data_IF_414179168063
#
_entry.id   IF_414179168063
#
_cell.length_a   1.000
_cell.length_b   1.000
_cell.length_c   1.000
_cell.angle_alpha   90.00
_cell.angle_beta   90.00
_cell.angle_gamma   90.00
#
_symmetry.space_group_name_H-M   'P 1'
#
loop_
_entity.id
_entity.type
_entity.pdbx_description
1 polymer ?
#
# COMPACT_ATOMS: atom_id res chain seq x y z
N UNK A 1 -1.34 -11.39 -19.14
CA UNK A 1 -0.68 -11.99 -18.16
C UNK A 1 -1.16 -11.30 -17.27
N UNK A 2 -1.69 -12.28 -16.32
CA UNK A 2 -2.63 -11.76 -14.80
C UNK A 2 -1.66 -11.66 -14.23
N UNK A 3 -2.10 -9.84 -13.34
CA UNK A 3 -1.08 -9.64 -12.34
C UNK A 3 -1.45 -9.93 -11.45
N UNK A 4 0.23 -10.22 -10.71
CA UNK A 4 0.11 -11.41 -9.87
C UNK A 4 -0.22 -10.27 -8.22
N UNK A 5 -1.10 -11.44 -7.68
CA UNK A 5 -1.38 -11.10 -6.27
C UNK A 5 -0.38 -10.82 -5.32
N UNK A 6 0.07 -9.70 -5.33
CA UNK A 6 0.79 -8.80 -4.53
C UNK A 6 0.25 -8.03 -3.17
N UNK A 7 0.95 -8.85 -1.92
CA UNK A 7 0.36 -7.82 -1.14
C UNK A 7 1.39 -6.38 -0.52
N UNK A 8 0.89 -5.40 -0.01
CA UNK A 8 1.62 -4.30 -0.22
C UNK A 8 1.48 -4.08 1.66
N UNK A 9 2.15 -3.90 2.27
CA UNK A 9 2.46 -3.54 4.15
C UNK A 9 3.33 -2.51 3.68
N UNK A 10 2.81 -1.33 4.81
CA UNK A 10 3.68 -0.52 5.00
C UNK A 10 3.89 -0.34 6.60
N UNK A 11 5.33 -0.53 6.55
CA UNK A 11 5.76 -0.77 8.01
C UNK A 11 6.55 0.53 8.71
N UNK A 12 6.54 0.91 9.95
CA UNK A 12 7.35 1.54 10.67
C UNK A 12 8.48 1.29 10.64
N UNK A 13 9.69 1.54 10.67
CA UNK A 13 11.15 1.55 10.54
C UNK A 13 11.84 1.57 12.33
N UNK A 14 10.63 2.47 13.46
CA UNK A 14 11.09 2.68 14.38
C UNK A 14 11.65 1.51 15.05
N UNK A 15 11.32 0.52 15.22
CA UNK A 15 12.14 -0.60 16.18
C UNK A 15 12.96 -1.90 15.56
N UNK A 16 13.85 -1.77 14.87
CA UNK A 16 14.57 -2.72 14.35
C UNK A 16 14.90 -3.81 15.02
N UNK A 17 14.32 -4.22 16.72
CA UNK A 17 15.10 -4.96 17.67
C UNK A 17 13.66 -6.29 17.27
N UNK A 18 12.75 -5.93 17.00
CA UNK A 18 11.48 -6.42 16.87
C UNK A 18 10.61 -6.98 15.46
N UNK A 19 11.02 -6.39 14.57
CA UNK A 19 10.48 -6.25 13.20
C UNK A 19 9.16 -5.03 13.00
N UNK A 20 9.29 -3.92 12.22
CA UNK A 20 8.49 -3.48 12.03
C UNK A 20 6.80 -3.66 11.88
N UNK A 21 6.34 -2.01 12.96
CA UNK A 21 4.85 -2.63 12.99
C UNK A 21 4.37 -2.22 11.69
N UNK A 22 3.28 -3.50 11.78
CA UNK A 22 2.00 -2.75 9.89
C UNK A 22 1.63 -1.57 10.49
N UNK A 23 1.81 -0.17 9.85
CA UNK A 23 1.17 0.93 9.89
C UNK A 23 -0.57 0.67 8.77
N UNK A 24 0.04 0.28 7.81
CA UNK A 24 -1.01 0.62 7.17
C UNK A 24 -1.13 -0.48 5.35
N UNK A 25 -2.22 -0.68 4.92
CA UNK A 25 -1.73 -1.66 3.57
C UNK A 25 -2.09 -0.50 2.52
N UNK A 26 -1.34 -1.41 1.52
CA UNK A 26 -1.41 -0.28 -0.07
C UNK A 26 -1.74 -0.78 -1.25
N UNK A 27 -1.25 0.08 -2.31
CA UNK A 27 -1.56 -0.81 -3.62
C UNK A 27 -0.57 0.17 -4.33
N UNK A 28 0.71 -1.05 -5.13
CA UNK A 28 1.80 -0.76 -6.02
C UNK A 28 0.90 -0.45 -7.45
N UNK A 29 1.02 0.97 -7.75
CA UNK A 29 0.59 1.86 -8.82
C UNK A 29 1.43 1.75 -9.72
N UNK A 30 2.79 2.29 -9.51
CA UNK A 30 4.12 1.95 -10.39
C UNK A 30 4.90 1.33 -9.27
N UNK A 31 5.92 0.93 -10.88
CA UNK A 31 7.07 0.38 -10.03
C UNK A 31 7.97 1.02 -8.70
N UNK A 32 7.46 2.05 -8.98
CA UNK A 32 8.55 3.49 -8.05
C UNK A 32 7.32 3.43 -6.57
N UNK A 33 5.77 3.72 -7.44
CA UNK A 33 4.77 4.22 -5.77
C UNK A 33 3.84 3.66 -5.45
N UNK A 34 3.07 3.70 -4.09
CA UNK A 34 2.75 3.36 -3.88
C UNK A 34 1.72 3.90 -2.90
N UNK A 35 0.39 3.68 -3.23
CA UNK A 35 -0.81 4.89 -3.10
C UNK A 35 -0.99 3.84 -1.63
N UNK A 36 -1.59 4.49 -0.48
CA UNK A 36 -2.21 3.96 1.18
C UNK A 36 -3.58 4.89 1.24
N UNK A 37 -4.68 4.15 0.82
CA UNK A 37 -6.20 4.84 1.06
C UNK A 37 -6.36 5.53 2.41
N UNK A 38 -5.82 4.82 3.14
CA UNK A 38 -5.99 5.10 5.26
C UNK A 38 -4.78 5.05 5.45
N UNK A 39 -4.37 6.44 5.11
CA UNK A 39 -3.19 6.73 6.05
C UNK A 39 -2.83 7.16 7.73
N UNK A 40 -2.37 6.48 8.40
CA UNK A 40 -2.14 6.84 9.72
C UNK A 40 -1.25 8.22 10.09
N UNK A 41 -2.12 8.92 10.85
CA UNK A 41 -2.23 10.57 11.18
C UNK A 41 -0.50 10.95 10.78
N UNK A 42 0.38 10.00 11.39
CA UNK A 42 2.00 10.04 11.84
C UNK A 42 2.61 10.30 10.00
N UNK A 43 2.00 9.35 8.84
CA UNK A 43 2.23 8.70 7.50
C UNK A 43 2.17 10.44 6.97
N UNK A 44 0.91 10.98 7.35
CA UNK A 44 0.72 12.29 6.70
C UNK A 44 1.85 13.33 7.18
N UNK A 45 1.70 13.71 8.25
CA UNK A 45 3.05 14.48 8.92
C UNK A 45 4.11 14.39 8.70
N UNK A 46 4.78 13.41 8.68
CA UNK A 46 5.78 12.62 8.10
C UNK A 46 6.64 12.44 9.63
N UNK A 47 6.53 12.16 10.44
CA UNK A 47 6.60 11.68 11.41
C UNK A 47 6.98 10.00 11.97
N UNK A 48 6.50 9.42 10.67
CA UNK A 48 7.02 7.90 10.66
C UNK A 48 8.08 7.68 9.47
N UNK A 49 8.99 7.48 9.58
CA UNK A 49 9.68 6.54 9.30
C UNK A 49 9.26 5.19 8.77
N UNK A 50 9.38 5.39 7.56
CA UNK A 50 7.99 3.91 6.85
C UNK A 50 9.41 3.14 5.30
N UNK A 51 9.00 1.67 5.81
CA UNK A 51 9.62 0.57 4.65
C UNK A 51 8.22 0.57 4.27
N UNK A 52 8.03 -0.06 2.88
CA UNK A 52 7.05 -0.49 2.11
C UNK A 52 7.57 -2.22 1.69
N UNK A 53 6.55 -2.98 2.36
CA UNK A 53 6.72 -4.37 1.95
C UNK A 53 6.25 -5.07 1.09
N UNK A 54 6.61 -5.46 0.48
CA UNK A 54 5.51 -6.63 -0.89
C UNK A 54 6.12 -7.75 -0.87
N UNK A 55 4.74 -8.76 -1.00
CA UNK A 55 5.34 -10.13 -1.59
C UNK A 55 4.20 -10.71 -1.79
N UNK A 56 4.72 -11.34 -3.20
CA UNK A 56 3.62 -12.20 -3.90
C UNK A 56 3.14 -13.16 -3.33
N UNK A 57 2.31 -13.86 -4.13
CA UNK A 57 0.97 -15.27 -3.66
C UNK A 57 1.82 -16.24 -4.09
N UNK A 58 3.00 -16.19 -4.65
CA UNK A 58 4.16 -17.34 -4.66
C UNK A 58 5.19 -17.29 -3.57
N UNK A 59 5.22 -18.35 -2.92
CA UNK A 59 6.72 -18.29 -1.95
C UNK A 59 7.85 -17.52 -1.95
N UNK A 60 7.89 -16.46 -2.53
CA UNK A 60 9.30 -15.67 -2.99
C UNK A 60 9.56 -14.88 -2.12
N UNK A 61 11.34 -14.53 -1.97
CA UNK A 61 11.44 -13.62 -0.58
C UNK A 61 10.88 -12.31 -0.34
N UNK A 62 10.41 -11.73 0.89
CA UNK A 62 9.71 -10.42 1.04
C UNK A 62 10.54 -9.32 0.55
N UNK A 63 10.26 -8.47 -0.38
CA UNK A 63 10.61 -7.11 -1.03
C UNK A 63 10.38 -6.15 -0.12
N UNK A 64 11.59 -5.49 0.47
CA UNK A 64 11.66 -4.28 2.12
C UNK A 64 12.59 -3.25 1.18
N UNK A 65 11.72 -2.16 0.87
CA UNK A 65 11.67 -1.06 -0.05
C UNK A 65 11.54 0.39 1.03
N UNK A 66 12.50 0.99 1.75
CA UNK A 66 12.09 2.32 2.09
C UNK A 66 11.69 3.43 1.41
N UNK A 67 10.60 4.37 1.69
CA UNK A 67 10.12 5.64 1.21
C UNK A 67 11.17 6.38 1.24
N UNK A 68 11.77 7.23 0.26
CA UNK A 68 12.41 8.82 -0.24
C UNK A 68 10.91 9.86 0.05
N UNK A 69 10.27 9.58 -0.07
CA UNK A 69 8.91 10.64 0.37
C UNK A 69 7.58 10.36 0.19
N UNK A 70 6.53 11.15 1.11
CA UNK A 70 5.30 10.68 1.26
C UNK A 70 4.94 12.34 0.90
N UNK A 71 3.31 12.42 -0.40
CA UNK A 71 3.25 13.10 -0.89
C UNK A 71 1.22 12.84 0.18
N UNK A 72 1.15 13.46 0.83
CA UNK A 72 -0.28 13.99 1.18
C UNK A 72 -1.21 14.30 0.38
N UNK A 73 -1.97 13.86 -0.40
CA UNK A 73 -3.10 13.93 -1.14
C UNK A 73 -4.43 14.51 -0.50
N UNK A 74 -5.53 15.27 -0.79
CA UNK A 74 -6.34 15.46 -0.52
C UNK A 74 -8.07 15.78 -1.51
N UNK A 75 -8.72 14.91 -1.89
CA UNK A 75 -9.27 14.97 -2.81
C UNK A 75 -11.10 14.70 -2.09
N UNK A 76 -11.90 15.51 -3.00
CA UNK A 76 -13.59 15.32 -2.35
C UNK A 76 -13.32 15.22 -0.80
N UNK A 77 -12.59 15.85 0.10
CA UNK A 77 -12.68 15.88 1.36
C UNK A 77 -11.49 14.78 1.97
N UNK A 78 -11.64 13.51 1.33
CA UNK A 78 -10.98 12.31 1.98
C UNK A 78 -9.32 12.82 1.72
N UNK A 79 -8.75 12.69 2.25
CA UNK A 79 -7.02 11.91 2.47
C UNK A 79 -6.48 11.09 2.21
N UNK A 80 -5.36 10.52 0.99
CA UNK A 80 -5.13 9.24 1.07
C UNK A 80 -3.45 10.03 1.20
N UNK A 81 -1.99 8.82 1.01
CA UNK A 81 -1.10 9.23 0.76
C UNK A 81 -0.25 8.73 -0.34
N UNK A 82 0.04 9.36 -1.20
CA UNK A 82 1.22 8.01 -2.51
C UNK A 82 2.74 8.28 -1.72
N UNK A 83 3.23 7.53 -1.50
CA UNK A 83 4.75 6.63 -1.29
C UNK A 83 5.48 6.72 -2.44
N UNK A 84 6.76 7.47 -2.90
CA UNK A 84 7.58 7.21 -3.72
C UNK A 84 8.79 6.24 -2.90
N UNK A 85 9.25 5.05 -3.94
CA UNK A 85 10.14 4.19 -2.79
C UNK A 85 11.48 4.25 -3.53
N UNK A 86 12.55 4.27 -2.77
CA UNK A 86 13.84 4.64 -3.15
C UNK A 86 14.46 3.68 -4.00
N UNK A 87 13.66 2.47 -4.67
CA UNK A 87 13.81 1.75 -5.94
C UNK A 87 12.98 1.07 -6.58
N UNK A 88 12.92 0.57 -7.57
CA UNK A 88 12.05 0.38 -7.88
C UNK A 88 11.15 -1.34 -7.74
N UNK A 89 10.10 -1.65 -7.26
CA UNK A 89 9.72 -2.93 -7.37
C UNK A 89 10.11 -4.04 -8.47
N UNK A 90 10.33 -5.12 -7.80
CA UNK A 90 10.39 -6.34 -8.85
C UNK A 90 9.09 -6.81 -9.20
N UNK A 91 7.81 -6.38 -8.65
CA UNK A 91 6.90 -6.63 -8.70
C UNK A 91 5.80 -5.87 -9.64
N UNK A 92 5.27 -6.53 -10.32
CA UNK A 92 4.32 -5.73 -11.11
C UNK A 92 3.49 -4.78 -10.78
N UNK A 93 2.88 -3.71 -10.80
CA UNK A 93 2.04 -3.28 -10.13
C UNK A 93 0.87 -3.89 -9.90
N UNK A 94 -0.28 -4.17 -8.98
CA UNK A 94 -1.18 -4.22 -8.77
C UNK A 94 -2.35 -3.82 -8.61
N UNK A 95 -2.02 -2.68 -8.45
CA UNK A 95 -3.38 -1.59 -9.27
C UNK A 95 -3.20 -0.06 -10.04
N UNK A 96 -4.02 0.35 -10.49
CA UNK A 96 -3.65 1.60 -11.91
C UNK A 96 -4.14 2.68 -10.95
N UNK A 97 -3.73 3.85 -10.95
CA UNK A 97 -4.02 4.93 -10.66
C UNK A 97 -5.14 5.77 -11.08
N UNK A 98 -6.38 5.66 -10.58
CA UNK A 98 -7.63 6.82 -11.57
C UNK A 98 -7.06 7.60 -12.03
N UNK A 99 -7.62 8.29 -12.79
CA UNK A 99 -7.27 9.61 -13.51
C UNK A 99 -7.85 10.90 -12.15
N UNK A 100 -6.98 11.83 -11.76
CA UNK A 100 -7.23 12.49 -10.76
C UNK A 100 -8.84 13.05 -10.49
N UNK A 101 -9.88 13.56 -12.08
CA UNK A 101 -11.28 14.04 -11.62
C UNK A 101 -12.30 12.78 -11.81
N UNK A 102 -11.73 11.06 -11.78
CA UNK A 102 -12.32 9.95 -12.32
C UNK A 102 -12.15 9.90 -10.50
N UNK A 103 -11.08 9.57 -9.88
CA UNK A 103 -10.80 9.16 -9.14
C UNK A 103 -11.26 10.35 -7.92
N UNK A 104 -11.93 11.72 -7.68
CA UNK A 104 -12.45 12.74 -6.87
C UNK A 104 -13.89 12.01 -7.19
N UNK A 105 -14.61 12.36 -8.34
CA UNK A 105 -15.91 11.62 -8.41
C UNK A 105 -16.40 10.20 -7.73
N UNK A 106 -15.33 9.36 -7.87
CA UNK A 106 -15.28 7.62 -7.18
C UNK A 106 -15.72 7.91 -5.46
N UNK A 107 -14.52 9.16 -4.96
CA UNK A 107 -14.34 9.41 -3.67
C UNK A 107 -15.66 9.88 -3.09
N UNK A 108 -15.83 10.72 -4.31
CA UNK A 108 -17.48 11.55 -3.81
C UNK A 108 -18.64 10.56 -3.37
N UNK A 109 -18.59 9.17 -4.51
CA UNK A 109 -20.16 8.40 -4.70
C UNK A 109 -19.76 7.43 -3.49
N UNK A 110 -18.56 7.36 -2.83
CA UNK A 110 -18.45 6.65 -1.76
C UNK A 110 -18.12 7.27 -0.62
N UNK A 111 -18.74 8.02 -0.54
CA UNK A 111 -18.74 8.79 0.88
C UNK A 111 -17.61 9.33 1.46
N UNK A 112 -16.38 9.21 0.94
CA UNK A 112 -15.40 9.51 1.43
C UNK A 112 -14.70 8.57 1.52
N UNK A 113 -14.63 7.49 1.37
CA UNK A 113 -14.02 6.10 1.41
C UNK A 113 -13.23 5.85 -0.39
N UNK A 114 -12.07 6.15 0.13
CA UNK A 114 -10.61 6.22 -0.74
C UNK A 114 -10.25 4.40 -1.33
N UNK A 115 -10.85 3.56 -0.21
CA UNK A 115 -10.34 2.63 -0.80
C UNK A 115 -11.74 1.90 -1.73
N UNK A 116 -12.85 2.41 -1.35
CA UNK A 116 -13.80 1.97 -1.47
C UNK A 116 -14.00 2.71 -3.16
N UNK A 117 -13.49 3.74 -3.30
CA UNK A 117 -13.66 4.11 -4.72
C UNK A 117 -12.57 3.73 -5.53
N UNK A 118 -11.16 3.25 -5.08
CA UNK A 118 -9.90 2.65 -6.03
C UNK A 118 -10.23 1.17 -6.25
N UNK A 119 -11.07 0.50 -5.30
CA UNK A 119 -11.70 -0.79 -5.64
C UNK A 119 -13.27 -0.44 -6.88
N UNK A 120 -13.98 0.02 -6.81
CA UNK A 120 -14.79 0.27 -7.53
C UNK A 120 -14.23 0.79 -9.09
N UNK A 121 -13.30 1.60 -8.84
CA UNK A 121 -12.67 2.06 -10.52
C UNK A 121 -11.84 0.95 -10.96
N UNK A 122 -12.58 -0.26 -10.77
CA UNK A 122 -11.67 -1.51 -11.15
C UNK A 122 -9.95 -1.65 -11.83
N UNK A 123 -9.60 -0.65 -11.23
CA UNK A 123 -8.70 -0.25 -10.94
C UNK A 123 -7.30 -1.47 -10.08
N UNK A 124 -7.57 -2.31 -9.50
CA UNK A 124 -7.11 -2.99 -8.46
C UNK A 124 -6.85 -4.54 -8.55
N UNK A 125 -6.21 -5.43 -8.69
CA UNK A 125 -6.03 -6.65 -8.48
C UNK A 125 -6.57 -6.79 -6.99
N UNK A 126 -7.83 -7.90 -6.97
CA UNK A 126 -8.71 -8.17 -5.48
C UNK A 126 -7.58 -8.69 -4.46
N UNK A 127 -6.89 -7.72 -3.08
CA UNK A 127 -6.26 -8.26 -2.25
C UNK A 127 -7.09 -8.75 -1.20
N UNK A 128 -7.61 -9.82 -0.47
CA UNK A 128 -8.29 -10.31 0.33
C UNK A 128 -8.03 -9.36 1.21
N UNK A 129 -9.03 -8.47 2.09
CA UNK A 129 -9.35 -7.91 3.34
C UNK A 129 -8.39 -8.54 4.42
N UNK A 130 -7.49 -7.39 4.86
CA UNK A 130 -6.60 -8.15 6.15
C UNK A 130 -4.95 -9.10 5.79
N UNK A 131 -4.83 -8.67 4.40
CA UNK A 131 -3.80 -9.49 4.18
C UNK A 131 -2.85 -8.61 4.60
N UNK A 132 -1.49 -9.09 5.80
CA UNK A 132 -0.60 -8.88 5.91
C UNK A 132 0.82 -9.52 5.39
N UNK A 133 1.80 -8.84 4.87
CA UNK A 133 2.94 -9.50 4.32
C UNK A 133 3.49 -10.03 5.66
N UNK A 134 3.94 -10.97 6.18
CA UNK A 134 4.72 -11.46 7.17
C UNK A 134 6.39 -11.45 6.76
N UNK A 135 6.84 -10.18 7.99
CA UNK A 135 8.19 -10.44 7.17
C UNK A 135 9.07 -11.76 7.38
N UNK A 136 8.73 -11.92 9.06
CA UNK A 136 9.70 -13.26 9.80
C UNK A 136 9.09 -14.77 8.80
N UNK A 137 8.17 -14.71 8.20
CA UNK A 137 7.76 -15.91 7.29
C UNK A 137 7.96 -15.99 5.84
N UNK A 138 7.90 -14.80 5.94
CA UNK A 138 7.83 -14.56 4.14
C UNK A 138 6.67 -14.93 3.18
N UNK A 139 5.68 -14.28 3.93
CA UNK A 139 3.96 -15.34 2.88
C UNK A 139 3.34 -14.02 3.56
N UNK A 140 2.09 -14.12 2.88
CA UNK A 140 0.91 -13.16 2.81
C UNK A 140 0.32 -14.03 3.80
N UNK A 141 -0.40 -13.52 5.03
CA UNK A 141 -1.27 -13.77 5.84
C UNK A 141 -0.69 -15.47 6.47
N UNK A 142 0.36 -14.73 6.91
CA UNK A 142 0.87 -15.85 7.70
C UNK A 142 0.42 -16.22 8.85
N UNK A 143 -0.63 -17.39 8.66
CA UNK A 143 -1.52 -18.00 10.06
C UNK A 143 -0.66 -18.25 11.44
N UNK A 144 1.25 -18.42 11.54
CA UNK A 144 1.55 -18.21 13.03
C UNK A 144 2.51 -17.23 13.29
N UNK A 145 1.44 -15.79 12.90
CA UNK A 145 1.66 -14.67 13.39
C UNK A 145 0.08 -13.69 13.09
N UNK A 146 -0.40 -14.48 12.92
CA UNK A 146 -2.29 -13.76 13.47
C UNK A 146 -2.31 -13.82 14.63
#
# INVERSE_FOLDING_TARGET
MTAAHVAVSIESEATARSGGGHVAAGWLVEPTRVVVPDPPPGLLDGSLDVSVVLAGADEGPVERIPSTGVNALRLAGAEFAVLDLASASRHAPNAVMPEPVALEAAIAAHGGDVRAAFEAAGSVVPVPPGSKACAKHNIVNCARCS
#
